data_IF_218500297722
#
_entry.id   IF_218500297722
#
_cell.length_a   1.000
_cell.length_b   1.000
_cell.length_c   1.000
_cell.angle_alpha   90.00
_cell.angle_beta   90.00
_cell.angle_gamma   90.00
#
_symmetry.space_group_name_H-M   'P 1'
#
loop_
_entity.id
_entity.type
_entity.pdbx_description
1 polymer ?
#
# COMPACT_ATOMS: atom_id res chain seq x y z
N UNK A 1 25.21 17.56 -37.56
CA UNK A 1 23.68 18.51 -37.14
C UNK A 1 22.77 17.18 -36.52
N UNK A 2 22.32 16.79 -35.67
CA UNK A 2 22.05 15.64 -34.63
C UNK A 2 20.70 16.14 -34.14
N UNK A 3 19.35 15.99 -34.82
CA UNK A 3 17.89 16.07 -33.99
C UNK A 3 17.68 15.80 -32.60
N UNK A 4 17.47 16.53 -32.17
CA UNK A 4 16.83 16.97 -31.03
C UNK A 4 15.19 16.46 -30.89
N UNK A 5 14.79 15.47 -30.66
CA UNK A 5 13.68 14.96 -30.32
C UNK A 5 13.03 15.50 -28.92
N UNK A 6 12.55 16.37 -29.24
CA UNK A 6 11.27 16.89 -28.08
C UNK A 6 10.33 16.14 -28.11
N UNK A 7 10.20 15.47 -26.89
CA UNK A 7 9.17 14.76 -26.61
C UNK A 7 7.95 15.84 -25.95
N UNK A 8 6.59 16.56 -26.26
CA UNK A 8 6.04 17.40 -24.93
C UNK A 8 5.31 16.50 -25.27
N UNK A 9 4.48 16.34 -23.22
CA UNK A 9 3.57 16.04 -23.00
C UNK A 9 2.67 17.06 -22.42
N UNK A 10 1.70 17.27 -23.23
CA UNK A 10 0.94 18.39 -22.82
C UNK A 10 0.16 17.91 -21.34
N UNK A 11 0.29 18.68 -20.03
CA UNK A 11 -0.53 18.93 -19.10
C UNK A 11 -1.69 19.91 -19.48
N UNK A 12 -3.03 19.36 -19.22
CA UNK A 12 -4.29 20.13 -19.59
C UNK A 12 -3.96 21.28 -18.55
N UNK A 13 -3.91 22.28 -19.32
CA UNK A 13 -4.11 23.93 -18.32
C UNK A 13 -3.06 24.72 -17.98
N UNK A 14 -1.80 23.77 -17.43
CA UNK A 14 -0.33 24.67 -17.14
C UNK A 14 0.92 24.27 -18.29
N UNK A 15 1.12 25.46 -18.65
CA UNK A 15 1.91 25.15 -19.57
C UNK A 15 3.86 25.69 -18.60
N UNK A 16 4.24 24.62 -17.65
CA UNK A 16 5.54 24.54 -17.11
C UNK A 16 6.41 23.98 -17.94
N UNK A 17 7.44 24.73 -18.47
CA UNK A 17 8.58 23.89 -19.27
C UNK A 17 9.42 23.39 -18.11
N UNK A 18 9.52 22.36 -17.75
CA UNK A 18 10.49 21.55 -17.03
C UNK A 18 11.21 21.18 -18.24
N UNK A 19 12.35 21.45 -18.17
CA UNK A 19 13.21 21.02 -19.09
C UNK A 19 14.25 19.55 -18.09
N UNK A 20 13.51 18.49 -17.94
CA UNK A 20 14.45 17.47 -17.54
C UNK A 20 15.40 16.62 -18.94
N UNK A 21 16.84 16.92 -18.40
CA UNK A 21 17.40 16.54 -19.44
C UNK A 21 17.79 15.23 -18.98
N UNK A 22 17.60 14.01 -19.72
CA UNK A 22 17.97 12.60 -18.88
C UNK A 22 19.13 11.97 -19.82
N UNK A 23 20.35 11.82 -18.58
CA UNK A 23 21.42 11.40 -19.66
C UNK A 23 21.33 9.75 -20.34
N UNK A 24 21.58 10.15 -21.90
CA UNK A 24 21.90 9.48 -22.63
C UNK A 24 22.23 7.72 -22.66
N UNK A 25 22.57 7.13 -21.40
CA UNK A 25 22.91 6.12 -20.93
C UNK A 25 22.05 5.26 -20.28
N UNK A 26 20.76 5.70 -19.27
CA UNK A 26 20.38 4.60 -17.95
C UNK A 26 19.03 3.93 -19.08
N UNK A 27 19.03 2.93 -18.95
CA UNK A 27 17.62 1.70 -19.49
C UNK A 27 16.32 3.00 -18.81
N UNK A 28 15.84 3.50 -19.64
CA UNK A 28 14.82 4.89 -18.97
C UNK A 28 13.36 3.47 -18.49
N UNK A 29 13.38 3.64 -17.11
CA UNK A 29 11.97 3.08 -16.33
C UNK A 29 10.90 3.34 -17.10
N UNK A 30 9.64 3.21 -17.71
CA UNK A 30 8.44 3.50 -17.98
C UNK A 30 8.19 4.72 -16.88
N UNK A 31 7.99 6.17 -17.26
CA UNK A 31 7.59 6.87 -16.50
C UNK A 31 5.70 6.54 -16.17
N UNK A 32 5.23 6.57 -14.95
CA UNK A 32 3.98 6.16 -14.66
C UNK A 32 3.67 7.22 -13.58
N UNK A 33 2.44 7.89 -14.69
CA UNK A 33 1.35 8.92 -13.83
C UNK A 33 1.07 8.19 -13.00
N UNK A 34 1.00 8.97 -11.62
CA UNK A 34 0.36 8.56 -10.45
C UNK A 34 -0.86 9.81 -10.51
N UNK A 35 -1.85 9.38 -10.44
CA UNK A 35 -3.12 10.26 -10.17
C UNK A 35 -3.19 10.66 -8.93
N UNK A 36 -4.82 11.50 -8.52
CA UNK A 36 -4.45 12.32 -7.41
C UNK A 36 -4.66 11.30 -6.28
N UNK A 37 -3.89 11.71 -4.98
CA UNK A 37 -4.04 10.95 -4.06
C UNK A 37 -5.09 11.83 -2.96
N UNK A 38 -5.91 10.46 -2.47
CA UNK A 38 -7.04 11.22 -1.78
C UNK A 38 -7.19 9.97 -0.13
N UNK A 39 -8.00 10.76 0.78
CA UNK A 39 -7.69 10.01 1.91
C UNK A 39 -9.06 9.28 2.18
N UNK A 40 -9.15 7.80 2.46
CA UNK A 40 -9.91 6.89 2.61
C UNK A 40 -10.67 7.01 4.36
N UNK A 41 -11.65 7.16 3.94
CA UNK A 41 -12.46 7.04 5.50
C UNK A 41 -13.31 5.65 5.53
N UNK A 42 -13.64 5.49 7.16
CA UNK A 42 -14.43 4.14 7.02
C UNK A 42 -13.52 2.56 6.94
N UNK A 43 -14.60 2.16 7.67
CA UNK A 43 -13.21 0.45 7.44
C UNK A 43 -14.16 0.08 6.07
N UNK A 44 -15.22 0.37 5.81
CA UNK A 44 -15.45 -0.35 4.20
C UNK A 44 -15.14 0.27 3.60
N UNK A 45 -15.11 1.94 3.51
CA UNK A 45 -14.36 2.46 1.99
C UNK A 45 -12.76 1.78 2.09
N UNK A 46 -11.87 1.26 3.22
CA UNK A 46 -10.52 0.86 2.51
C UNK A 46 -10.88 -0.80 2.74
N UNK A 47 -11.71 -1.62 2.90
CA UNK A 47 -11.80 -2.47 2.76
C UNK A 47 -12.34 -2.15 0.44
N UNK A 48 -12.73 -1.46 0.74
CA UNK A 48 -13.51 -1.00 -0.84
C UNK A 48 -12.53 -0.89 -1.80
N UNK A 49 -11.64 0.04 -1.41
CA UNK A 49 -10.48 0.42 -1.96
C UNK A 49 -9.53 -0.81 -2.26
N UNK A 50 -9.64 -1.31 -1.29
CA UNK A 50 -8.52 -2.74 -1.60
C UNK A 50 -8.97 -3.99 -2.41
N UNK A 51 -10.29 -3.61 -2.67
CA UNK A 51 -10.55 -4.84 -3.61
C UNK A 51 -10.79 -4.02 -4.87
N UNK A 52 -10.94 -3.15 -5.11
CA UNK A 52 -10.68 -2.15 -6.43
C UNK A 52 -9.81 -2.12 -7.18
N UNK A 53 -8.66 -1.00 -5.99
CA UNK A 53 -7.72 -0.37 -6.99
C UNK A 53 -6.54 -0.99 -5.98
N UNK A 54 -6.51 -1.85 -5.15
CA UNK A 54 -5.13 -2.30 -4.52
C UNK A 54 -4.84 -1.79 -3.03
N UNK A 55 -3.60 -2.24 -2.72
CA UNK A 55 -3.36 -1.88 -1.17
C UNK A 55 -3.31 0.01 -1.05
N UNK A 56 -3.83 -0.14 0.60
CA UNK A 56 -3.68 1.75 0.70
C UNK A 56 -2.71 1.48 1.95
N UNK A 57 -2.07 2.69 1.59
CA UNK A 57 -1.09 3.47 2.89
C UNK A 57 -1.68 4.17 4.05
N UNK A 58 -1.47 3.71 5.15
CA UNK A 58 -1.90 3.65 6.66
C UNK A 58 -0.95 4.55 7.94
N UNK A 59 -1.25 5.45 8.46
CA UNK A 59 -0.51 6.06 9.68
C UNK A 59 -1.29 5.39 10.41
N UNK A 60 -0.33 4.39 11.47
CA UNK A 60 -0.37 4.05 13.15
C UNK A 60 0.65 4.48 14.25
N UNK A 61 -0.24 4.49 15.05
CA UNK A 61 0.67 4.84 16.45
C UNK A 61 1.41 3.57 16.90
N UNK A 62 2.79 3.22 17.08
CA UNK A 62 3.41 2.70 17.62
C UNK A 62 4.29 2.94 19.14
N UNK A 63 4.21 1.48 19.34
CA UNK A 63 4.73 1.09 20.93
C UNK A 63 6.10 0.74 21.03
N UNK A 64 7.09 0.04 21.69
CA UNK A 64 8.35 -0.09 21.93
C UNK A 64 7.72 -1.60 21.76
N UNK A 65 6.91 -2.28 22.08
CA UNK A 65 6.36 -3.85 22.08
C UNK A 65 6.24 -3.87 20.61
N UNK A 66 5.36 -3.24 19.76
CA UNK A 66 5.11 -3.46 18.13
C UNK A 66 6.79 -3.68 17.38
N UNK A 67 7.90 -3.17 17.89
CA UNK A 67 9.36 -3.56 17.38
C UNK A 67 9.49 -5.47 17.84
N UNK A 68 8.99 -5.74 18.65
CA UNK A 68 9.00 -7.34 19.47
C UNK A 68 8.12 -8.17 18.40
N UNK A 69 7.17 -7.79 17.69
CA UNK A 69 5.70 -8.15 17.30
C UNK A 69 6.26 -9.35 16.22
N UNK A 70 5.88 -11.03 16.65
CA UNK A 70 6.85 -11.94 15.70
C UNK A 70 4.76 -12.73 15.05
N UNK A 71 4.28 -12.46 15.69
CA UNK A 71 2.87 -13.27 14.88
C UNK A 71 1.58 -12.59 16.04
N UNK A 72 0.29 -13.43 14.94
CA UNK A 72 -0.99 -13.09 15.62
C UNK A 72 -1.42 -11.95 16.03
N UNK A 73 -2.80 -11.43 15.59
CA UNK A 73 -3.75 -10.35 15.81
C UNK A 73 -3.10 -9.36 16.79
N UNK A 74 -1.90 -8.17 16.52
CA UNK A 74 -1.71 -7.46 17.36
C UNK A 74 -2.67 -6.70 17.86
N UNK A 75 -2.55 -6.58 19.04
CA UNK A 75 -3.56 -5.37 19.88
C UNK A 75 -2.26 -3.93 20.07
N UNK A 76 -2.88 -2.91 20.58
CA UNK A 76 -1.64 -1.60 21.01
C UNK A 76 -2.10 -2.40 22.49
N UNK A 77 -1.17 -2.77 23.18
CA UNK A 77 -1.03 -2.37 24.95
C UNK A 77 -1.45 -1.27 25.18
N UNK A 78 -2.34 -0.85 25.36
CA UNK A 78 -3.12 0.19 26.54
C UNK A 78 -1.69 0.96 26.82
N UNK A 79 -1.22 2.10 26.50
CA UNK A 79 -0.01 3.09 26.69
C UNK A 79 -0.21 2.64 28.18
N UNK A 80 1.08 1.94 28.85
CA UNK A 80 1.48 2.38 29.81
C UNK A 80 1.99 3.89 30.17
N UNK A 81 1.53 4.43 31.06
CA UNK A 81 1.75 5.99 30.98
C UNK A 81 3.10 5.74 31.27
N UNK A 82 3.81 7.11 30.31
CA UNK A 82 5.06 7.20 30.04
C UNK A 82 5.16 6.03 29.12
N UNK A 83 5.18 5.15 28.29
CA UNK A 83 5.45 4.70 27.27
C UNK A 83 5.94 6.02 25.89
N UNK A 84 7.37 5.75 25.12
CA UNK A 84 7.54 6.34 24.24
C UNK A 84 6.80 6.25 22.90
N UNK A 85 5.87 6.67 22.53
CA UNK A 85 5.16 6.81 21.70
C UNK A 85 5.17 7.26 20.02
N UNK A 86 5.53 6.79 18.69
CA UNK A 86 5.60 7.09 18.15
C UNK A 86 4.74 7.52 16.57
N UNK A 87 4.30 7.90 15.67
CA UNK A 87 3.46 7.52 14.25
C UNK A 87 4.52 6.36 13.37
N UNK A 88 4.25 5.56 12.86
CA UNK A 88 4.65 5.02 11.66
C UNK A 88 3.88 4.09 10.73
N UNK A 89 4.40 4.98 9.32
CA UNK A 89 3.73 4.34 8.01
C UNK A 89 3.71 2.91 7.94
N UNK A 90 2.56 2.59 7.06
CA UNK A 90 2.21 1.15 6.69
C UNK A 90 1.76 0.86 5.66
N UNK A 91 1.68 -0.53 5.01
CA UNK A 91 0.91 -0.27 3.66
C UNK A 91 -0.72 -1.57 4.00
N UNK A 92 -1.82 -1.41 3.97
CA UNK A 92 -2.85 -2.49 4.11
C UNK A 92 -2.72 -2.94 3.05
N UNK A 93 -3.03 -4.51 2.97
CA UNK A 93 -2.91 -5.53 1.38
C UNK A 93 -4.19 -5.93 1.53
N UNK A 94 -5.27 -6.02 2.85
CA UNK A 94 -6.44 -7.19 3.08
C UNK A 94 -7.01 -7.25 4.00
N UNK A 95 -7.59 -7.89 4.47
CA UNK A 95 -7.99 -8.18 5.29
C UNK A 95 -8.75 -9.37 5.99
N UNK A 96 -9.00 -10.04 6.97
CA UNK A 96 -9.57 -11.55 7.44
C UNK A 96 -10.21 -11.56 8.54
N UNK A 97 -10.68 -12.81 8.81
CA UNK A 97 -11.41 -12.76 10.01
C UNK A 97 -11.16 -14.42 10.35
N UNK A 98 -10.91 -14.65 12.04
CA UNK A 98 -9.90 -15.93 12.49
C UNK A 98 -10.71 -16.13 13.66
N UNK A 99 -11.40 -17.01 14.02
CA UNK A 99 -12.32 -18.11 15.07
C UNK A 99 -10.85 -18.32 16.19
N UNK A 100 -11.00 -17.21 17.56
CA UNK A 100 -10.24 -17.34 18.11
C UNK A 100 -10.98 -17.50 19.58
N UNK A 101 -10.87 -18.22 20.38
CA UNK A 101 -11.61 -18.60 21.66
C UNK A 101 -13.23 -18.99 21.26
N UNK A 102 -14.02 -19.11 20.60
CA UNK A 102 -15.06 -19.15 20.16
C UNK A 102 -15.45 -17.89 19.58
N UNK A 103 -14.30 -16.99 19.41
CA UNK A 103 -14.91 -15.55 18.79
C UNK A 103 -14.56 -15.09 17.40
N UNK A 104 -15.19 -14.94 16.72
CA UNK A 104 -14.66 -13.91 15.07
C UNK A 104 -13.94 -12.86 15.61
N UNK A 105 -12.95 -12.90 15.31
CA UNK A 105 -11.70 -11.66 15.62
C UNK A 105 -11.41 -11.05 14.04
N UNK A 106 -11.62 -10.19 13.42
CA UNK A 106 -11.39 -9.21 11.92
C UNK A 106 -10.36 -8.71 12.46
N UNK A 107 -9.45 -8.80 11.28
CA UNK A 107 -7.93 -8.47 11.36
C UNK A 107 -7.45 -7.51 10.19
N UNK A 108 -7.03 -6.31 9.93
CA UNK A 108 -5.73 -5.98 8.94
C UNK A 108 -4.97 -6.69 8.93
N UNK A 109 -4.26 -7.03 7.00
CA UNK A 109 -3.09 -7.23 7.08
C UNK A 109 -2.24 -6.84 6.36
N UNK A 110 -1.47 -6.04 6.49
CA UNK A 110 -0.41 -4.80 6.62
C UNK A 110 0.91 -5.60 5.94
N UNK A 111 1.10 -4.95 5.30
CA UNK A 111 2.91 -5.19 4.95
C UNK A 111 3.33 -4.31 5.22
N UNK A 112 4.90 -4.71 6.20
CA UNK A 112 5.77 -3.57 6.93
C UNK A 112 6.97 -3.38 5.93
N UNK A 113 8.09 -2.69 6.44
CA UNK A 113 8.95 -1.83 5.49
C UNK A 113 10.67 -2.56 5.95
N UNK A 114 10.02 -3.85 7.27
CA UNK A 114 11.48 -3.89 8.20
C UNK A 114 11.92 -5.28 7.47
N UNK A 115 11.79 -5.98 6.25
CA UNK A 115 12.49 -7.01 5.19
C UNK A 115 11.77 -8.06 5.96
N UNK A 116 11.90 -9.14 5.30
CA UNK A 116 11.00 -10.17 5.35
C UNK A 116 11.45 -10.87 6.89
N UNK A 117 12.15 -11.13 7.55
CA UNK A 117 13.05 -11.72 8.85
C UNK A 117 12.11 -10.91 10.16
N UNK A 118 11.19 -10.08 9.85
CA UNK A 118 10.31 -9.31 10.53
C UNK A 118 8.92 -9.96 11.05
N UNK A 119 8.10 -10.38 11.86
CA UNK A 119 6.75 -10.40 11.79
C UNK A 119 6.40 -11.77 10.95
N UNK A 120 5.33 -11.53 10.16
CA UNK A 120 5.10 -12.18 9.72
C UNK A 120 5.32 -12.87 8.00
N UNK A 121 7.16 -13.13 7.58
CA UNK A 121 7.45 -12.98 7.03
C UNK A 121 7.46 -11.36 6.02
N UNK A 122 7.82 -10.06 6.60
CA UNK A 122 7.46 -8.83 7.19
C UNK A 122 6.09 -8.58 6.89
N UNK A 123 5.17 -9.18 7.30
CA UNK A 123 3.20 -8.76 7.10
C UNK A 123 3.60 -8.84 9.12
N UNK A 124 2.84 -8.21 8.94
CA UNK A 124 1.57 -8.52 10.39
C UNK A 124 0.36 -8.12 10.39
N UNK A 125 -0.50 -8.92 11.24
CA UNK A 125 -1.74 -8.87 11.67
C UNK A 125 -2.41 -7.68 12.87
N UNK A 126 -3.26 -6.51 12.76
CA UNK A 126 -3.79 -6.04 13.56
C UNK A 126 -5.17 -5.62 13.67
N UNK A 127 -5.73 -5.65 14.59
CA UNK A 127 -7.60 -5.86 14.77
C UNK A 127 -8.08 -4.62 14.25
N UNK A 128 -9.50 -4.90 13.68
CA UNK A 128 -10.01 -3.96 12.44
C UNK A 128 -11.37 -3.87 12.92
N UNK A 129 -11.67 -2.70 12.96
CA UNK A 129 -12.60 -2.36 13.46
C UNK A 129 -13.29 -1.25 14.77
N UNK A 130 -12.13 -1.18 15.29
CA UNK A 130 -12.00 -0.63 16.42
C UNK A 130 -11.07 -0.07 16.19
N UNK A 131 -10.59 0.99 14.69
CA UNK A 131 -9.44 1.99 14.93
C UNK A 131 -8.33 1.22 16.02
N UNK A 132 -7.48 0.12 15.48
CA UNK A 132 -6.63 -0.12 16.84
C UNK A 132 -5.49 0.39 17.05
N UNK A 133 -4.62 0.74 17.64
CA UNK A 133 -3.44 2.04 16.99
C UNK A 133 -3.42 3.28 16.40
N UNK A 134 -4.62 3.79 16.01
CA UNK A 134 -5.23 4.73 15.19
C UNK A 134 -5.18 4.05 13.47
N UNK A 135 -4.98 3.01 13.57
CA UNK A 135 -4.68 2.78 11.94
C UNK A 135 -5.73 3.20 10.97
N UNK A 136 -7.10 3.20 11.17
CA UNK A 136 -8.10 3.45 10.31
C UNK A 136 -8.29 5.02 10.60
N UNK A 137 -7.85 5.72 11.38
CA UNK A 137 -7.57 7.14 11.08
C UNK A 137 -7.39 7.85 10.21
N UNK A 138 -6.21 7.70 9.39
CA UNK A 138 -5.09 7.97 8.13
C UNK A 138 -5.11 7.03 7.25
N UNK A 139 -5.56 7.07 6.37
CA UNK A 139 -5.56 6.18 5.20
C UNK A 139 -5.42 6.91 4.15
N UNK A 140 -4.31 6.85 2.69
CA UNK A 140 -4.29 7.14 1.63
C UNK A 140 -4.26 6.43 1.05
N UNK A 141 -4.77 6.61 -0.40
CA UNK A 141 -4.77 6.17 -1.42
C UNK A 141 -4.56 6.61 -2.43
N UNK A 142 -3.80 5.92 -3.74
CA UNK A 142 -3.37 6.72 -5.12
C UNK A 142 -4.04 5.84 -6.36
N UNK A 143 -4.50 6.69 -6.79
CA UNK A 143 -5.04 6.12 -8.38
C UNK A 143 -3.62 5.81 -9.49
N UNK A 144 -2.88 4.52 -9.57
CA UNK A 144 -2.17 4.61 -10.58
C UNK A 144 -2.97 4.80 -12.45
N UNK A 145 -2.29 5.69 -13.34
CA UNK A 145 -3.33 6.07 -14.53
C UNK A 145 -2.36 4.79 -14.83
N UNK A 146 -2.70 3.58 -15.23
CA UNK A 146 -2.02 2.27 -15.63
C UNK A 146 -2.54 2.12 -17.31
N UNK A 147 -3.08 3.01 -17.63
CA UNK A 147 -4.19 3.34 -18.98
C UNK A 147 -4.10 3.52 -19.98
N UNK A 148 -2.89 4.77 -20.09
CA UNK A 148 -2.44 5.94 -21.04
C UNK A 148 -1.04 5.60 -20.71
N UNK A 149 -0.75 4.78 -21.36
CA UNK A 149 0.60 4.58 -22.24
C UNK A 149 0.49 5.57 -23.91
N UNK A 150 1.57 6.01 -23.75
CA UNK A 150 1.66 6.68 -25.03
C UNK A 150 2.75 5.06 -25.56
N UNK A 151 1.48 4.75 -26.76
CA UNK A 151 1.46 3.63 -27.20
C UNK A 151 2.66 3.27 -27.79
N UNK A 152 3.55 2.17 -27.45
CA UNK A 152 4.31 1.13 -27.87
C UNK A 152 2.77 -0.57 -27.47
N UNK A 153 3.10 -0.65 -28.33
CA UNK A 153 2.22 -1.89 -28.77
C UNK A 153 2.61 -3.01 -27.18
N UNK A 154 1.54 -3.65 -26.72
CA UNK A 154 0.86 -4.86 -26.46
C UNK A 154 0.09 -5.08 -25.56
N UNK A 155 -0.92 -5.93 -26.15
CA UNK A 155 -1.99 -6.29 -25.07
C UNK A 155 -1.71 -7.98 -25.22
N UNK A 156 -1.15 -8.59 -24.34
CA UNK A 156 -1.62 -9.52 -23.82
C UNK A 156 -0.46 -9.90 -22.04
N UNK A 157 -1.22 -9.20 -21.13
CA UNK A 157 -0.40 -9.31 -19.66
C UNK A 157 -1.34 -9.31 -18.54
N UNK A 158 -2.61 -9.85 -18.93
CA UNK A 158 -3.34 -10.14 -17.31
C UNK A 158 -4.64 -11.55 -17.42
N UNK A 159 -4.18 -12.04 -17.70
CA UNK A 159 -4.94 -13.53 -16.96
C UNK A 159 -3.60 -14.46 -16.59
N UNK A 160 -3.99 -14.97 -15.61
CA UNK A 160 -3.09 -16.10 -14.19
C UNK A 160 -2.05 -15.26 -13.67
N UNK A 161 -2.50 -14.51 -12.64
CA UNK A 161 -1.28 -14.47 -11.15
C UNK A 161 -2.00 -15.00 -10.20
N UNK A 162 -1.77 -15.98 -9.46
CA UNK A 162 -2.45 -16.74 -8.01
C UNK A 162 -0.95 -16.73 -6.86
N UNK A 163 -1.04 -16.01 -6.00
CA UNK A 163 -0.24 -15.41 -4.63
C UNK A 163 -1.06 -16.72 -3.77
N UNK A 164 0.08 -17.15 -2.62
CA UNK A 164 -0.12 -18.06 -1.21
C UNK A 164 0.86 -17.77 -0.65
N UNK A 165 0.17 -17.21 0.64
CA UNK A 165 1.05 -16.82 1.82
C UNK A 165 0.77 -18.11 2.51
N UNK A 166 1.69 -19.13 3.46
CA UNK A 166 1.48 -20.21 3.87
C UNK A 166 0.61 -21.16 4.12
N UNK A 167 0.06 -21.67 2.22
CA UNK A 167 -0.27 -22.52 1.99
C UNK A 167 -2.35 -21.88 1.87
N UNK A 168 -2.54 -20.73 2.05
CA UNK A 168 -3.47 -20.24 2.47
C UNK A 168 -3.82 -19.81 1.00
N UNK A 169 -4.55 -19.79 -0.34
CA UNK A 169 -4.85 -19.08 -1.03
C UNK A 169 -5.30 -17.60 -1.04
N UNK A 170 -4.98 -16.92 -1.72
CA UNK A 170 -5.38 -15.23 -1.57
C UNK A 170 -5.98 -15.30 -2.78
N UNK A 171 -7.12 -15.33 -3.10
CA UNK A 171 -7.87 -15.04 -4.02
C UNK A 171 -8.39 -13.55 -3.69
N UNK A 172 -7.78 -12.68 -5.61
CA UNK A 172 -7.95 -11.29 -5.46
C UNK A 172 -8.89 -11.22 -7.41
N UNK A 173 -10.12 -11.06 -6.56
CA UNK A 173 -11.18 -10.63 -7.73
C UNK A 173 -10.97 -9.78 -7.92
#
# INVERSE_FOLDING_TARGET
>A
MVGQQIVRCPIRGVTINLIVTCPRSAKTSPLRRVGLMYRVATEEGIMYEIMNWGSVQAMMKVSKEFFMYESGVYRCSNLALGSKTGYHTVRIVGWGEEQQNGRTVKYWIVSNSWGLWWGESGYFRILKGTNECQIEDFVVAAMADIGNFCSISDKSFRENASYSLNGTKIDIS
#
